data_IF_487083339194
#
_entry.id   IF_487083339194
#
_cell.length_a   1.000
_cell.length_b   1.000
_cell.length_c   1.000
_cell.angle_alpha   90.00
_cell.angle_beta   90.00
_cell.angle_gamma   90.00
#
_symmetry.space_group_name_H-M   'P 1'
#
loop_
_entity.id
_entity.type
_entity.pdbx_description
1 polymer ?
#
# COMPACT_ATOMS: atom_id res chain seq x y z
N UNK A 1 -21.95 4.93 -17.91
CA UNK A 1 -22.20 4.24 -16.78
C UNK A 1 -21.53 3.86 -15.66
N UNK A 2 -20.00 3.44 -16.37
CA UNK A 2 -18.96 3.09 -15.40
C UNK A 2 -18.17 4.44 -15.57
N UNK A 3 -18.11 5.04 -16.35
CA UNK A 3 -17.45 6.97 -16.30
C UNK A 3 -17.67 7.18 -15.03
N UNK A 4 -19.36 7.27 -14.80
CA UNK A 4 -20.21 8.30 -14.14
C UNK A 4 -19.91 7.50 -12.29
N UNK A 5 -18.95 6.49 -12.40
CA UNK A 5 -18.82 5.20 -10.91
C UNK A 5 -20.53 5.06 -10.78
N UNK A 6 -21.77 4.70 -11.05
CA UNK A 6 -22.53 4.13 -11.52
C UNK A 6 -22.41 2.65 -11.64
N UNK A 7 -21.45 1.67 -10.89
CA UNK A 7 -20.75 0.81 -11.27
C UNK A 7 -21.87 -0.59 -11.15
N UNK A 8 -22.93 -0.49 -9.96
CA UNK A 8 -24.26 -1.57 -9.93
C UNK A 8 -25.00 -1.28 -11.37
N UNK A 9 -25.48 -0.25 -11.93
CA UNK A 9 -26.02 -0.18 -12.89
C UNK A 9 -25.55 -0.46 -14.50
N UNK A 10 -24.22 -0.09 -14.32
CA UNK A 10 -23.31 -0.61 -15.69
C UNK A 10 -23.10 -2.21 -15.45
N UNK A 11 -23.31 -3.17 -14.00
CA UNK A 11 -22.95 -4.49 -14.40
C UNK A 11 -24.63 -5.06 -14.59
N UNK A 12 -25.68 -4.14 -14.67
CA UNK A 12 -26.85 -4.91 -14.45
C UNK A 12 -26.98 -4.58 -16.21
N UNK A 13 -26.63 -3.62 -17.19
CA UNK A 13 -26.47 -3.26 -18.43
C UNK A 13 -26.06 -4.41 -19.34
N UNK A 14 -24.56 -4.76 -18.49
CA UNK A 14 -24.05 -5.65 -19.04
C UNK A 14 -24.73 -6.92 -19.28
N UNK A 15 -25.53 -7.53 -18.46
CA UNK A 15 -26.58 -8.58 -18.08
C UNK A 15 -27.52 -8.56 -19.25
N UNK A 16 -28.12 -7.46 -19.07
CA UNK A 16 -29.34 -7.32 -20.25
C UNK A 16 -28.97 -7.30 -21.49
N UNK A 17 -27.46 -6.83 -22.15
CA UNK A 17 -26.71 -7.35 -23.33
C UNK A 17 -26.34 -8.53 -23.55
N UNK A 18 -25.49 -9.16 -22.36
CA UNK A 18 -26.08 -10.41 -22.66
C UNK A 18 -26.64 -11.46 -22.63
N UNK A 19 -28.22 -11.28 -21.68
CA UNK A 19 -28.94 -11.67 -22.73
C UNK A 19 -29.81 -11.60 -23.45
N UNK A 20 -29.65 -10.32 -24.27
CA UNK A 20 -29.86 -10.60 -25.73
C UNK A 20 -28.71 -11.48 -26.58
N UNK A 21 -27.70 -11.15 -25.95
CA UNK A 21 -26.35 -11.69 -26.91
C UNK A 21 -25.14 -12.35 -25.90
N UNK A 22 -25.67 -13.79 -26.07
CA UNK A 22 -24.78 -14.32 -25.11
C UNK A 22 -23.13 -14.68 -25.42
N UNK A 23 -22.85 -14.19 -26.68
CA UNK A 23 -21.08 -14.56 -26.87
C UNK A 23 -21.19 -13.21 -27.50
N UNK A 24 -21.31 -12.73 -26.39
CA UNK A 24 -20.77 -11.07 -26.78
C UNK A 24 -19.46 -10.73 -25.69
N UNK A 25 -18.04 -11.36 -26.15
CA UNK A 25 -16.81 -11.43 -25.67
C UNK A 25 -16.52 -10.01 -24.81
N UNK A 26 -17.00 -8.90 -25.64
CA UNK A 26 -15.96 -7.53 -25.11
C UNK A 26 -17.04 -6.94 -23.86
N UNK A 27 -18.70 -7.55 -24.08
CA UNK A 27 -19.44 -7.35 -22.65
C UNK A 27 -18.92 -8.23 -21.42
N UNK A 28 -18.41 -9.15 -21.43
CA UNK A 28 -17.76 -10.15 -20.16
C UNK A 28 -16.48 -9.26 -20.32
N UNK A 29 -15.63 -8.83 -20.97
CA UNK A 29 -14.59 -8.23 -20.40
C UNK A 29 -14.57 -6.89 -19.96
N UNK A 30 -15.85 -6.00 -20.22
CA UNK A 30 -16.27 -4.49 -19.73
C UNK A 30 -16.73 -4.49 -18.49
N UNK A 31 -17.63 -5.77 -18.14
CA UNK A 31 -18.07 -6.40 -16.91
C UNK A 31 -17.36 -6.86 -15.41
N UNK A 32 -15.98 -7.64 -16.14
CA UNK A 32 -14.79 -7.73 -15.74
C UNK A 32 -13.90 -6.87 -15.00
N UNK A 33 -13.68 -5.69 -15.83
CA UNK A 33 -13.05 -4.65 -15.55
C UNK A 33 -14.09 -3.99 -14.69
N UNK A 34 -15.55 -3.40 -14.54
CA UNK A 34 -16.36 -3.07 -13.61
C UNK A 34 -16.48 -3.89 -11.93
N UNK A 35 -16.50 -4.80 -12.16
CA UNK A 35 -16.18 -6.25 -11.03
C UNK A 35 -14.74 -6.02 -10.20
N UNK A 36 -14.17 -5.11 -11.24
CA UNK A 36 -12.80 -5.51 -10.77
C UNK A 36 -12.26 -3.94 -9.66
N UNK A 37 -12.97 -2.89 -10.53
CA UNK A 37 -13.47 -1.95 -9.90
C UNK A 37 -14.44 -1.53 -8.67
N UNK A 38 -15.31 -2.73 -8.36
CA UNK A 38 -16.06 -2.73 -7.23
C UNK A 38 -15.18 -3.58 -6.04
N UNK A 39 -14.09 -4.45 -6.43
CA UNK A 39 -13.27 -5.08 -5.60
C UNK A 39 -13.62 -6.62 -5.66
N UNK A 40 -14.51 -6.89 -6.42
CA UNK A 40 -15.37 -7.85 -6.65
C UNK A 40 -14.08 -8.96 -7.70
N UNK A 41 -13.07 -9.08 -6.96
CA UNK A 41 -11.82 -9.60 -7.60
C UNK A 41 -11.82 -11.15 -8.50
N UNK A 42 -12.88 -12.40 -7.39
CA UNK A 42 -13.09 -13.36 -8.42
C UNK A 42 -14.22 -13.49 -9.37
N UNK A 43 -14.98 -13.14 -8.86
CA UNK A 43 -16.29 -12.30 -10.04
C UNK A 43 -15.33 -12.18 -11.44
N UNK A 44 -14.26 -11.11 -11.35
CA UNK A 44 -13.77 -10.40 -12.37
C UNK A 44 -13.40 -11.18 -13.74
N UNK A 45 -12.65 -12.58 -12.22
CA UNK A 45 -11.91 -13.28 -13.40
C UNK A 45 -12.68 -14.47 -14.24
N UNK A 46 -13.60 -14.51 -13.27
CA UNK A 46 -14.30 -15.57 -13.59
C UNK A 46 -15.42 -14.58 -15.14
N UNK A 47 -15.96 -13.46 -15.40
CA UNK A 47 -16.35 -12.78 -16.72
C UNK A 47 -15.24 -12.53 -17.35
N UNK A 48 -13.68 -12.79 -17.59
CA UNK A 48 -13.02 -12.37 -18.35
C UNK A 48 -12.21 -13.86 -18.84
N UNK A 49 -13.02 -15.13 -17.99
CA UNK A 49 -12.96 -16.65 -18.69
C UNK A 49 -13.73 -16.61 -19.35
N UNK A 50 -15.24 -16.39 -19.39
CA UNK A 50 -16.22 -16.05 -19.73
C UNK A 50 -15.83 -15.54 -21.54
N UNK A 51 -15.25 -14.37 -21.88
CA UNK A 51 -14.73 -13.51 -22.82
C UNK A 51 -13.45 -14.43 -23.68
N UNK A 52 -12.87 -14.51 -22.48
CA UNK A 52 -11.74 -15.85 -23.54
C UNK A 52 -12.20 -17.28 -23.72
N UNK A 53 -13.38 -17.86 -22.95
CA UNK A 53 -13.95 -19.05 -23.97
C UNK A 53 -15.00 -18.58 -25.04
N UNK A 54 -15.26 -17.27 -25.30
CA UNK A 54 -15.59 -16.63 -26.83
C UNK A 54 -15.02 -16.43 -27.60
N UNK A 55 -14.02 -15.54 -27.09
CA UNK A 55 -12.68 -15.24 -28.34
C UNK A 55 -11.67 -15.36 -27.43
N UNK A 56 -10.88 -16.66 -27.96
CA UNK A 56 -9.73 -16.96 -27.34
C UNK A 56 -8.55 -16.21 -27.59
N UNK A 57 -8.23 -15.30 -28.19
CA UNK A 57 -7.19 -14.38 -29.41
C UNK A 57 -7.57 -12.91 -28.82
N UNK A 58 -8.32 -12.77 -27.64
CA UNK A 58 -8.29 -11.50 -26.68
C UNK A 58 -7.46 -11.26 -26.10
N UNK A 59 -6.34 -10.09 -26.38
CA UNK A 59 -5.43 -9.88 -26.02
C UNK A 59 -5.50 -8.86 -24.54
N UNK A 60 -6.56 -7.91 -24.45
CA UNK A 60 -7.00 -7.22 -23.82
C UNK A 60 -7.90 -7.84 -22.60
N UNK A 61 -8.38 -9.10 -22.80
CA UNK A 61 -9.24 -10.01 -21.85
C UNK A 61 -7.98 -10.48 -20.57
N UNK A 62 -6.60 -10.87 -21.56
CA UNK A 62 -5.36 -11.78 -20.57
C UNK A 62 -5.04 -10.55 -20.41
N UNK A 63 -4.78 -9.37 -20.66
CA UNK A 63 -4.21 -8.18 -20.12
C UNK A 63 -4.80 -7.95 -18.56
N UNK A 64 -6.43 -7.46 -18.81
CA UNK A 64 -7.02 -7.19 -17.80
C UNK A 64 -7.15 -8.11 -16.98
N UNK A 65 -7.32 -9.30 -16.57
CA UNK A 65 -7.26 -11.12 -15.96
C UNK A 65 -6.02 -10.61 -15.62
N UNK A 66 -5.00 -10.58 -15.69
CA UNK A 66 -3.58 -10.30 -15.23
C UNK A 66 -3.23 -9.14 -13.92
N UNK A 67 -4.19 -8.09 -14.65
CA UNK A 67 -4.50 -6.96 -13.65
C UNK A 67 -4.97 -7.61 -11.98
N UNK A 68 -5.79 -7.51 -12.56
CA UNK A 68 -6.82 -8.37 -10.94
C UNK A 68 -5.96 -9.80 -11.05
N UNK A 69 -5.57 -10.46 -11.57
CA UNK A 69 -4.85 -11.33 -10.44
C UNK A 69 -3.57 -10.83 -9.66
N UNK A 70 -3.27 -10.02 -9.62
CA UNK A 70 -1.80 -9.27 -9.52
C UNK A 70 -2.60 -8.43 -7.98
N UNK A 71 -3.99 -8.14 -8.51
CA UNK A 71 -4.24 -7.13 -7.25
C UNK A 71 -4.88 -8.60 -6.12
N UNK A 72 -5.24 -9.92 -6.71
CA UNK A 72 -4.92 -10.66 -5.32
C UNK A 72 -3.87 -11.43 -4.68
N UNK A 73 -2.63 -10.62 -5.25
CA UNK A 73 -1.27 -11.13 -4.88
C UNK A 73 -1.00 -12.64 -5.61
N UNK A 74 -1.58 -12.92 -6.66
CA UNK A 74 -1.33 -14.03 -7.46
C UNK A 74 -0.48 -13.77 -8.75
N UNK A 75 0.78 -13.75 -8.23
CA UNK A 75 1.71 -12.77 -9.41
C UNK A 75 2.08 -13.79 -10.32
N UNK A 76 2.39 -15.16 -10.11
CA UNK A 76 2.63 -16.43 -11.21
C UNK A 76 1.64 -15.92 -12.36
N UNK A 77 0.38 -16.50 -11.80
CA UNK A 77 -1.09 -16.86 -12.37
C UNK A 77 -1.07 -15.10 -13.55
N UNK A 78 -0.55 -14.01 -12.83
CA UNK A 78 -0.64 -12.98 -13.54
C UNK A 78 0.41 -12.73 -14.46
N UNK A 79 1.63 -12.90 -14.61
CA UNK A 79 2.65 -13.37 -15.56
C UNK A 79 2.02 -14.35 -16.57
N UNK A 80 1.73 -15.45 -16.50
CA UNK A 80 1.28 -16.21 -17.18
C UNK A 80 -0.07 -15.63 -18.06
N UNK A 81 -1.04 -14.60 -17.44
CA UNK A 81 -1.94 -14.04 -18.62
C UNK A 81 -1.23 -12.93 -19.08
N UNK A 82 -0.43 -12.24 -19.06
CA UNK A 82 0.83 -11.39 -19.02
C UNK A 82 0.94 -11.55 -21.00
N UNK A 83 1.69 -13.09 -20.07
CA UNK A 83 2.75 -13.56 -21.43
C UNK A 83 1.55 -14.44 -22.52
N UNK A 84 0.35 -14.84 -22.15
CA UNK A 84 -0.75 -15.34 -23.09
C UNK A 84 -1.29 -13.69 -24.13
N UNK A 85 -1.13 -12.57 -23.21
CA UNK A 85 -1.65 -11.49 -23.86
C UNK A 85 -0.88 -10.94 -25.05
N UNK A 86 0.81 -11.06 -24.42
CA UNK A 86 2.01 -10.84 -25.41
C UNK A 86 2.13 -11.88 -26.58
N UNK A 87 1.65 -12.81 -26.33
CA UNK A 87 1.84 -14.10 -27.80
C UNK A 87 0.90 -13.41 -28.66
N UNK A 88 -0.27 -13.33 -28.00
CA UNK A 88 -1.51 -12.73 -29.29
C UNK A 88 -1.47 -11.76 -30.03
N UNK A 89 -0.89 -10.39 -29.02
CA UNK A 89 -0.27 -8.80 -29.18
C UNK A 89 0.89 -8.47 -28.86
N UNK A 90 2.22 -8.83 -29.84
CA UNK A 90 3.25 -8.57 -29.05
C UNK A 90 4.00 -7.20 -29.01
N UNK A 91 3.26 -5.92 -29.59
CA UNK A 91 3.08 -4.75 -29.69
C UNK A 91 2.90 -4.27 -28.32
N UNK A 92 2.63 -4.89 -27.20
CA UNK A 92 1.52 -4.06 -26.42
C UNK A 92 2.16 -3.75 -25.13
N UNK A 93 2.33 -2.45 -25.38
CA UNK A 93 3.32 -1.84 -23.95
C UNK A 93 2.61 -1.99 -22.66
N UNK A 94 1.58 -1.92 -22.56
CA UNK A 94 0.47 -1.52 -21.22
C UNK A 94 0.76 -2.87 -20.89
N UNK A 95 0.76 -4.06 -21.22
CA UNK A 95 0.95 -5.20 -20.67
C UNK A 95 2.43 -5.97 -20.50
N UNK A 96 3.33 -5.13 -21.09
CA UNK A 96 4.42 -5.27 -20.65
C UNK A 96 5.08 -4.51 -19.10
N UNK A 97 4.38 -3.51 -19.13
CA UNK A 97 4.61 -2.53 -18.44
C UNK A 97 4.14 -3.46 -17.13
N UNK A 98 2.78 -3.63 -17.48
CA UNK A 98 1.95 -4.40 -16.24
C UNK A 98 2.31 -5.85 -15.68
N UNK A 99 3.04 -6.51 -16.77
CA UNK A 99 4.45 -7.71 -16.33
C UNK A 99 5.84 -7.35 -15.82
N UNK A 100 6.59 -6.03 -16.35
CA UNK A 100 7.41 -5.53 -15.32
C UNK A 100 7.40 -5.39 -13.65
N UNK A 101 5.60 -4.40 -13.74
CA UNK A 101 5.42 -4.06 -11.98
C UNK A 101 5.07 -5.44 -11.57
N UNK A 102 4.69 -6.53 -11.96
CA UNK A 102 4.36 -8.13 -11.38
C UNK A 102 5.57 -8.75 -11.13
N UNK A 103 6.69 -8.88 -11.96
CA UNK A 103 7.67 -8.84 -11.76
C UNK A 103 8.75 -8.60 -10.72
N UNK A 104 8.46 -7.16 -10.57
CA UNK A 104 9.03 -6.41 -9.64
C UNK A 104 8.50 -6.58 -8.14
N UNK A 105 7.15 -7.03 -8.07
CA UNK A 105 6.65 -7.65 -6.54
C UNK A 105 7.21 -8.87 -6.51
N UNK A 106 7.50 -9.27 -7.44
CA UNK A 106 8.10 -10.79 -6.73
C UNK A 106 9.32 -10.92 -6.59
N UNK A 107 10.35 -9.66 -6.49
CA UNK A 107 11.77 -9.38 -6.75
C UNK A 107 12.56 -9.71 -7.63
N UNK A 108 11.99 -10.21 -8.91
CA UNK A 108 12.49 -10.12 -10.48
C UNK A 108 13.15 -9.16 -10.89
N UNK A 109 13.85 -8.62 -10.07
CA UNK A 109 14.16 -6.82 -10.44
C UNK A 109 14.99 -6.96 -12.44
N UNK A 110 15.55 -7.96 -12.15
CA UNK A 110 16.32 -7.70 -13.66
C UNK A 110 15.67 -8.13 -14.77
N UNK A 111 14.38 -9.29 -14.57
CA UNK A 111 13.35 -9.02 -15.66
C UNK A 111 12.29 -8.15 -15.88
N UNK A 112 11.82 -7.27 -14.36
CA UNK A 112 11.14 -6.62 -14.50
C UNK A 112 11.58 -5.46 -15.20
N UNK A 113 13.51 -5.27 -15.18
CA UNK A 113 14.03 -3.62 -16.24
C UNK A 113 13.78 -4.29 -17.75
N UNK A 114 14.16 -5.70 -18.16
CA UNK A 114 14.01 -6.19 -18.94
C UNK A 114 12.06 -5.60 -19.35
N UNK A 115 11.49 -6.15 -19.41
CA UNK A 115 9.75 -6.17 -19.60
C UNK A 115 9.71 -4.37 -19.53
N UNK A 116 9.96 -3.60 -18.72
CA UNK A 116 9.54 -2.11 -18.72
C UNK A 116 10.87 -1.62 -20.06
N UNK A 117 12.15 -2.32 -20.71
CA UNK A 117 12.61 -1.85 -21.79
C UNK A 117 11.81 -2.35 -22.81
N UNK A 118 11.05 -3.49 -22.82
CA UNK A 118 10.49 -3.36 -23.86
C UNK A 118 9.17 -2.57 -24.24
N UNK A 119 8.23 -1.92 -23.04
CA UNK A 119 7.33 -1.61 -22.89
C UNK A 119 7.76 -0.25 -23.45
N UNK A 120 9.14 0.56 -23.48
CA UNK A 120 9.85 1.80 -23.70
C UNK A 120 10.13 1.92 -25.15
N UNK A 121 10.50 0.36 -25.42
CA UNK A 121 10.83 0.45 -26.85
C UNK A 121 9.79 0.65 -27.72
N UNK A 122 8.29 -0.30 -27.52
CA UNK A 122 6.70 0.30 -28.35
C UNK A 122 6.08 2.06 -27.90
N UNK A 123 6.82 1.88 -26.64
CA UNK A 123 5.83 2.86 -26.48
C UNK A 123 6.73 4.32 -26.07
N UNK A 124 8.16 5.12 -26.27
CA UNK A 124 9.55 5.40 -25.66
C UNK A 124 8.83 6.73 -24.35
N UNK A 125 7.24 7.32 -25.08
CA UNK A 125 7.02 8.57 -24.16
C UNK A 125 6.05 8.06 -23.07
N UNK A 126 5.88 6.36 -22.71
CA UNK A 126 5.56 6.32 -21.40
C UNK A 126 5.87 6.72 -20.26
N UNK A 127 5.94 8.10 -19.53
CA UNK A 127 6.55 8.46 -18.13
C UNK A 127 6.40 7.48 -17.35
N UNK A 128 5.35 7.16 -17.27
CA UNK A 128 5.01 5.67 -15.78
C UNK A 128 5.87 4.89 -15.51
N UNK A 129 5.99 4.29 -16.68
CA UNK A 129 7.02 3.06 -16.87
C UNK A 129 9.02 3.47 -16.72
N UNK A 130 9.42 4.85 -17.01
CA UNK A 130 10.46 5.15 -17.12
C UNK A 130 10.66 5.48 -15.43
N UNK A 131 9.46 5.99 -14.26
CA UNK A 131 9.46 6.00 -13.03
C UNK A 131 9.43 4.73 -12.55
N UNK A 132 8.30 4.10 -12.83
CA UNK A 132 8.53 2.91 -12.10
C UNK A 132 10.43 1.87 -12.54
N UNK A 133 10.63 1.80 -13.73
CA UNK A 133 12.07 1.40 -14.24
C UNK A 133 13.20 2.12 -13.21
N UNK A 134 12.52 3.41 -12.49
CA UNK A 134 13.92 4.16 -12.09
C UNK A 134 13.84 3.70 -10.43
N UNK A 135 12.39 3.26 -9.82
CA UNK A 135 11.80 2.56 -8.75
C UNK A 135 12.71 1.15 -8.44
N UNK A 136 12.86 0.25 -9.93
CA UNK A 136 13.54 -0.89 -9.78
C UNK A 136 14.90 -1.04 -9.64
N UNK A 137 15.40 0.31 -10.26
CA UNK A 137 16.84 0.53 -10.44
C UNK A 137 17.43 1.13 -9.16
N UNK A 138 16.63 1.44 -8.85
CA UNK A 138 16.75 1.79 -7.13
C UNK A 138 16.82 0.72 -5.89
N UNK A 139 16.01 -0.06 -6.00
CA UNK A 139 15.98 -1.36 -5.31
C UNK A 139 17.01 -2.46 -5.46
N UNK A 140 17.72 -2.45 -6.90
CA UNK A 140 19.02 -3.00 -7.01
C UNK A 140 20.23 -2.17 -6.49
N UNK A 141 20.05 -0.82 -5.76
CA UNK A 141 21.00 -0.05 -5.70
C UNK A 141 21.97 0.74 -6.69
N UNK A 142 21.32 0.57 -8.19
CA UNK A 142 22.00 1.39 -8.73
C UNK A 142 21.18 2.72 -9.38
N UNK A 143 22.00 3.82 -8.51
CA UNK A 143 21.06 5.01 -8.03
C UNK A 143 21.37 6.00 -8.91
N UNK A 144 22.47 5.77 -9.89
CA UNK A 144 22.55 6.88 -10.67
C UNK A 144 21.67 6.68 -12.20
N UNK A 145 21.70 5.51 -12.51
CA UNK A 145 20.73 4.33 -13.44
C UNK A 145 19.25 5.20 -13.30
N UNK A 146 18.73 5.12 -11.53
CA UNK A 146 17.68 5.21 -11.17
C UNK A 146 17.36 6.46 -11.21
N UNK A 147 18.66 7.41 -11.26
CA UNK A 147 18.19 8.98 -11.43
C UNK A 147 18.22 9.07 -13.20
N UNK A 148 18.90 8.84 -13.61
CA UNK A 148 18.65 8.77 -14.95
C UNK A 148 17.27 8.57 -15.85
N UNK A 149 16.64 7.63 -15.08
CA UNK A 149 15.45 7.31 -15.73
C UNK A 149 14.14 8.19 -15.09
N UNK A 150 14.42 8.85 -13.90
CA UNK A 150 13.34 9.49 -13.38
C UNK A 150 13.84 11.00 -14.57
N UNK A 151 14.74 11.39 -14.56
CA UNK A 151 14.66 12.59 -15.35
C UNK A 151 14.10 12.06 -16.70
N UNK A 152 14.38 11.03 -17.01
CA UNK A 152 13.26 10.35 -18.46
C UNK A 152 11.74 10.87 -18.19
N UNK A 153 11.67 10.32 -17.00
CA UNK A 153 9.59 10.23 -16.69
C UNK A 153 10.09 11.94 -16.43
N UNK A 154 10.44 12.87 -15.85
CA UNK A 154 10.15 14.26 -15.75
C UNK A 154 10.47 15.00 -17.18
N UNK A 155 11.24 14.60 -17.88
CA UNK A 155 11.82 15.11 -19.45
C UNK A 155 10.09 14.85 -20.19
N UNK A 156 9.18 13.90 -19.68
CA UNK A 156 7.92 13.79 -20.61
C UNK A 156 6.75 14.73 -19.88
N UNK A 157 6.79 14.14 -18.31
CA UNK A 157 5.88 14.74 -17.75
C UNK A 157 6.64 15.53 -16.09
N UNK A 158 6.58 16.90 -16.84
CA UNK A 158 7.39 18.14 -15.52
C UNK A 158 6.80 18.00 -14.51
N UNK A 159 5.60 18.15 -14.02
CA UNK A 159 4.71 18.63 -13.33
C UNK A 159 4.65 16.71 -12.22
N UNK A 160 5.49 15.62 -12.93
CA UNK A 160 5.19 14.10 -11.99
C UNK A 160 5.56 13.94 -10.53
N UNK A 161 5.30 14.61 -9.96
CA UNK A 161 5.43 14.81 -8.57
C UNK A 161 6.54 13.60 -8.03
N UNK A 162 6.16 12.62 -7.74
CA UNK A 162 6.59 11.23 -7.19
C UNK A 162 7.62 11.23 -8.18
N UNK A 163 8.47 11.09 -9.15
CA UNK A 163 9.44 10.97 -10.20
C UNK A 163 10.47 12.25 -9.34
N UNK A 164 9.72 13.42 -9.26
CA UNK A 164 10.70 14.28 -9.04
C UNK A 164 11.20 14.11 -7.04
N UNK A 165 10.27 14.00 -6.33
CA UNK A 165 10.50 13.87 -5.11
C UNK A 165 11.49 12.18 -4.81
N UNK A 166 11.27 10.91 -5.54
CA UNK A 166 12.28 10.14 -5.95
C UNK A 166 13.90 10.10 -6.61
N UNK A 167 13.79 11.15 -7.22
CA UNK A 167 15.20 11.83 -8.05
C UNK A 167 15.97 12.58 -7.14
N UNK A 168 15.38 13.66 -5.84
CA UNK A 168 16.09 14.21 -4.72
C UNK A 168 15.79 12.85 -3.58
N UNK A 169 15.22 12.66 -3.60
CA UNK A 169 15.67 11.58 -2.58
C UNK A 169 16.98 11.01 -2.75
N UNK A 170 16.98 9.94 -4.12
CA UNK A 170 18.51 9.64 -4.56
C UNK A 170 19.36 10.60 -4.76
N UNK A 171 19.12 11.86 -5.53
CA UNK A 171 20.15 12.70 -5.13
C UNK A 171 20.99 12.92 -3.88
N UNK A 172 20.12 12.70 -2.64
CA UNK A 172 20.76 13.37 -1.25
C UNK A 172 21.63 11.82 -0.88
N UNK A 173 21.26 10.91 -1.35
CA UNK A 173 22.03 9.08 -1.18
C UNK A 173 22.98 9.54 -1.49
N UNK A 174 23.59 9.87 -2.92
CA UNK A 174 24.51 10.19 -3.36
C UNK A 174 25.23 11.48 -2.70
N UNK A 175 24.99 12.13 -2.16
CA UNK A 175 25.26 13.79 -1.53
C UNK A 175 25.37 14.36 -2.23
N UNK A 176 24.80 14.59 -3.24
CA UNK A 176 25.06 15.21 -4.70
C UNK A 176 24.02 16.51 -4.03
N UNK A 177 24.69 17.68 -3.23
CA UNK A 177 24.20 18.40 -2.93
C UNK A 177 23.63 19.80 -3.55
N UNK A 178 24.88 20.05 -4.40
CA UNK A 178 24.28 21.31 -5.57
C UNK A 178 22.97 21.61 -5.95
N UNK A 179 22.56 20.34 -6.27
CA UNK A 179 20.91 20.24 -6.86
C UNK A 179 19.82 20.26 -5.74
N UNK A 180 19.95 19.80 -4.70
CA UNK A 180 18.97 19.58 -3.32
C UNK A 180 19.34 21.33 -3.19
N UNK A 181 19.80 22.47 -2.89
CA UNK A 181 20.07 23.66 -2.61
C UNK A 181 19.29 24.53 -4.03
N UNK A 182 19.52 23.90 -5.68
CA UNK A 182 18.94 24.57 -6.15
C UNK A 182 17.21 24.23 -6.22
N UNK A 183 16.78 23.32 -5.93
CA UNK A 183 15.52 23.07 -5.20
C UNK A 183 15.23 23.45 -4.45
N UNK A 184 15.27 23.67 -3.37
CA UNK A 184 14.79 23.89 -1.73
C UNK A 184 13.51 24.99 -2.11
N UNK A 185 13.22 25.80 -2.75
CA UNK A 185 12.30 26.78 -2.56
C UNK A 185 11.52 25.77 -3.79
N UNK A 186 11.05 24.55 -4.19
CA UNK A 186 9.63 23.79 -4.70
C UNK A 186 9.98 22.92 -3.78
N UNK A 187 10.94 22.60 -2.57
CA UNK A 187 10.20 21.73 -1.59
C UNK A 187 8.80 22.11 -0.80
N UNK A 188 8.57 23.54 -0.72
CA UNK A 188 7.46 24.02 0.40
C UNK A 188 6.15 23.44 -0.16
N UNK A 189 6.28 23.32 -1.84
CA UNK A 189 4.55 22.43 -2.34
C UNK A 189 5.01 21.20 -2.92
N UNK A 190 6.09 20.45 -2.85
CA UNK A 190 5.99 19.42 -3.35
C UNK A 190 5.30 18.33 -2.26
N UNK A 191 4.65 17.37 -2.51
CA UNK A 191 3.52 16.24 -2.18
C UNK A 191 2.35 17.30 -1.28
N UNK A 192 2.40 18.36 -1.03
CA UNK A 192 1.48 19.59 -0.14
C UNK A 192 0.54 19.98 -1.34
N UNK A 193 0.97 20.40 -2.64
CA UNK A 193 0.23 20.83 -3.38
C UNK A 193 0.25 20.15 -4.95
N UNK A 194 -0.87 19.58 -5.76
CA UNK A 194 -0.91 19.12 -6.82
C UNK A 194 -0.95 17.21 -6.44
N UNK A 195 -0.39 16.57 -6.59
CA UNK A 195 0.11 15.16 -6.24
C UNK A 195 0.47 14.53 -5.20
N UNK A 196 -0.38 13.91 -4.17
CA UNK A 196 0.91 13.35 -2.74
C UNK A 196 2.31 12.80 -3.12
N UNK A 197 2.97 12.56 -2.44
CA UNK A 197 4.22 12.11 -2.69
C UNK A 197 4.05 11.41 -1.13
N UNK A 198 4.93 10.21 -1.13
CA UNK A 198 5.20 9.27 -0.25
C UNK A 198 6.46 10.09 0.99
N UNK A 199 5.54 10.47 2.19
CA UNK A 199 6.28 11.58 3.26
C UNK A 199 7.91 11.53 3.56
N UNK A 200 8.36 9.88 3.66
CA UNK A 200 9.53 9.57 3.89
C UNK A 200 10.56 10.18 2.60
N UNK A 201 9.97 10.11 1.35
CA UNK A 201 11.22 10.76 0.35
C UNK A 201 11.68 12.30 0.43
N UNK A 202 10.91 12.54 1.44
CA UNK A 202 11.56 14.22 1.58
C UNK A 202 11.74 14.93 2.94
N UNK A 203 11.96 14.09 3.92
CA UNK A 203 11.85 13.46 5.11
C UNK A 203 13.49 13.96 5.64
N UNK A 204 14.02 13.60 4.73
CA UNK A 204 15.64 14.37 4.95
C UNK A 204 16.05 15.63 4.50
N UNK A 205 15.26 15.98 3.57
CA UNK A 205 15.59 16.92 2.77
C UNK A 205 14.54 18.21 3.43
N UNK A 206 13.65 18.30 3.90
CA UNK A 206 12.87 18.76 4.60
C UNK A 206 12.48 18.98 6.05
N UNK A 207 13.17 20.10 6.76
CA UNK A 207 13.29 20.16 7.99
C UNK A 207 11.89 20.54 8.46
N UNK A 208 10.96 21.17 8.01
CA UNK A 208 9.99 21.81 8.38
C UNK A 208 8.41 20.58 9.51
N UNK A 209 8.57 20.27 10.81
CA UNK A 209 7.54 19.46 11.04
C UNK A 209 6.13 19.98 10.26
N UNK A 210 5.45 20.79 10.04
CA UNK A 210 4.50 21.41 9.62
C UNK A 210 4.31 21.30 8.16
N UNK A 211 5.12 21.33 7.40
CA UNK A 211 5.36 20.87 6.25
C UNK A 211 5.09 19.47 5.72
N UNK A 212 5.74 18.27 7.06
CA UNK A 212 6.18 17.22 6.59
C UNK A 212 4.50 16.66 7.31
N UNK A 213 3.87 17.02 8.49
CA UNK A 213 2.56 16.78 8.79
C UNK A 213 1.28 17.09 7.35
N UNK A 214 1.63 18.03 6.81
CA UNK A 214 0.67 18.18 5.76
C UNK A 214 0.77 17.41 4.51
N UNK A 215 1.88 17.01 4.02
CA UNK A 215 2.52 15.98 3.52
C UNK A 215 1.69 14.73 3.78
N UNK A 216 1.70 14.26 4.88
CA UNK A 216 1.19 13.05 5.82
C UNK A 216 0.12 12.92 5.53
N UNK A 217 -0.68 14.27 5.98
CA UNK A 217 -2.38 14.31 6.37
C UNK A 217 -3.04 13.79 4.91
N UNK A 218 -2.10 14.58 3.77
CA UNK A 218 -2.40 14.24 2.19
C UNK A 218 -2.12 13.45 1.75
N UNK A 219 -0.86 12.35 1.72
CA UNK A 219 -0.42 11.41 1.42
C UNK A 219 -2.05 10.25 1.84
N UNK A 220 -2.17 10.19 3.01
CA UNK A 220 -3.31 9.55 3.81
C UNK A 220 -4.73 9.64 3.42
N UNK A 221 -4.63 10.76 3.11
CA UNK A 221 -5.81 11.05 2.42
C UNK A 221 -6.38 10.54 0.93
N UNK A 222 -5.18 10.97 0.39
CA UNK A 222 -5.38 10.40 -1.37
C UNK A 222 -5.15 8.51 -1.60
N UNK A 223 -4.36 8.20 -0.31
CA UNK A 223 -4.13 6.62 -0.70
C UNK A 223 -4.94 5.72 0.35
N UNK A 224 -5.58 6.47 1.57
CA UNK A 224 -6.74 5.79 2.49
C UNK A 224 -7.71 6.18 2.68
N UNK A 225 -9.09 6.26 1.23
CA UNK A 225 -10.73 6.00 1.30
C UNK A 225 -11.18 5.61 2.33
N UNK A 226 -10.54 4.87 3.29
CA UNK A 226 -11.18 3.82 3.78
C UNK A 226 -11.71 4.68 5.43
N UNK A 227 -13.31 4.21 5.31
CA UNK A 227 -13.96 4.77 6.39
C UNK A 227 -13.97 4.11 7.62
N UNK A 228 -13.21 4.75 8.99
CA UNK A 228 -13.24 4.59 10.25
C UNK A 228 -14.35 3.18 10.44
N UNK A 229 -14.12 2.22 11.17
CA UNK A 229 -15.33 1.02 11.82
C UNK A 229 -15.79 2.13 12.93
N UNK A 230 -17.59 1.76 12.93
CA UNK A 230 -18.02 2.28 14.07
C UNK A 230 -17.48 1.48 15.38
N UNK A 231 -17.10 2.19 16.44
CA UNK A 231 -16.71 1.81 17.53
C UNK A 231 -17.89 0.86 18.47
N UNK A 232 -18.14 -0.23 18.75
CA UNK A 232 -19.44 -0.40 19.63
C UNK A 232 -19.29 0.48 20.77
N UNK A 233 -20.46 1.05 20.87
CA UNK A 233 -20.99 2.76 21.99
C UNK A 233 -20.91 1.97 23.05
N UNK A 234 -20.74 0.82 23.70
CA UNK A 234 -20.55 0.52 24.79
C UNK A 234 -19.10 0.24 25.41
N UNK A 235 -17.95 0.50 24.88
CA UNK A 235 -16.39 0.75 25.13
C UNK A 235 -16.33 1.90 25.78
N UNK A 236 -17.03 3.09 25.00
CA UNK A 236 -16.42 4.55 25.72
C UNK A 236 -17.39 4.82 26.61
N UNK A 237 -17.51 4.75 27.81
CA UNK A 237 -17.84 5.54 28.33
C UNK A 237 -17.72 7.38 28.59
N UNK A 238 -18.74 8.00 28.01
CA UNK A 238 -19.04 9.23 27.42
C UNK A 238 -17.71 9.89 28.16
N UNK A 239 -16.64 10.41 27.76
CA UNK A 239 -15.95 11.17 28.58
C UNK A 239 -15.43 12.03 26.72
N UNK A 240 -15.82 13.48 26.17
CA UNK A 240 -15.78 14.09 25.48
C UNK A 240 -14.58 15.13 26.47
N UNK A 241 -13.29 14.88 25.76
CA UNK A 241 -12.13 15.48 26.02
C UNK A 241 -12.42 16.92 25.12
N UNK A 242 -13.43 17.08 25.87
CA UNK A 242 -13.54 19.03 26.22
C UNK A 242 -12.03 19.51 26.90
N UNK A 243 -11.80 20.42 26.10
CA UNK A 243 -10.61 21.31 26.97
C UNK A 243 -10.83 22.20 28.11
N UNK A 244 -11.85 22.01 29.16
CA UNK A 244 -11.77 22.85 29.82
C UNK A 244 -12.22 21.70 31.09
N UNK A 245 -11.13 22.07 32.07
CA UNK A 245 -11.39 22.24 33.55
C UNK A 245 -11.29 20.55 34.08
N UNK A 246 -9.58 20.24 34.29
CA UNK A 246 -9.77 19.38 35.44
C UNK A 246 -9.98 19.90 36.50
N UNK A 247 -11.41 19.41 37.14
CA UNK A 247 -11.76 19.28 38.35
C UNK A 247 -10.87 17.58 39.24
N UNK A 248 -10.08 18.67 39.85
CA UNK A 248 -9.03 16.99 40.76
C UNK A 248 -10.24 16.21 41.42
N UNK A 249 -11.44 16.10 42.09
CA UNK A 249 -11.76 15.23 42.94
C UNK A 249 -13.16 14.21 42.40
N UNK A 250 -12.58 14.02 41.64
CA UNK A 250 -13.68 11.88 41.18
C UNK A 250 -13.02 11.36 40.15
N UNK A 251 -11.94 10.61 40.56
CA UNK A 251 -11.55 9.57 39.33
C UNK A 251 -10.85 8.53 40.28
N UNK A 252 -11.49 7.59 41.21
CA UNK A 252 -11.50 6.40 41.45
C UNK A 252 -12.02 6.17 40.47
N UNK A 253 -11.86 5.95 39.03
CA UNK A 253 -12.30 4.98 38.28
C UNK A 253 -11.25 3.55 38.14
N UNK A 254 -12.17 2.46 38.31
CA UNK A 254 -11.40 1.19 38.31
C UNK A 254 -10.81 0.71 36.95
N UNK A 255 -9.43 0.80 36.72
CA UNK A 255 -8.57 0.65 36.05
C UNK A 255 -8.99 -0.92 35.87
N UNK A 256 -9.74 -1.21 34.92
CA UNK A 256 -9.89 -2.91 34.19
C UNK A 256 -8.40 -2.88 34.28
N UNK A 257 -8.22 -4.71 34.51
CA UNK A 257 -7.30 -5.54 35.10
C UNK A 257 -6.38 -5.18 34.41
N UNK A 258 -5.49 -4.65 33.22
CA UNK A 258 -4.53 -4.63 32.35
C UNK A 258 -4.70 -4.13 30.88
N UNK A 259 -3.98 -3.02 30.62
CA UNK A 259 -4.00 -1.93 29.05
C UNK A 259 -3.56 -3.25 28.11
N UNK A 260 -4.14 -3.29 27.01
CA UNK A 260 -4.30 -4.35 26.04
C UNK A 260 -3.52 -3.16 25.35
N UNK A 261 -2.63 -3.38 24.95
CA UNK A 261 -1.26 -2.69 23.76
C UNK A 261 -1.13 -3.44 22.12
N UNK A 262 -1.82 -3.29 21.13
CA UNK A 262 -1.60 -4.03 19.45
C UNK A 262 -0.71 -3.17 19.02
N UNK A 263 0.46 -4.15 18.78
CA UNK A 263 1.66 -3.60 17.83
C UNK A 263 1.45 -4.36 16.52
N UNK A 264 1.12 -3.82 15.31
CA UNK A 264 0.92 -4.08 14.28
C UNK A 264 2.46 -3.59 13.16
N UNK A 265 3.17 -4.99 12.96
CA UNK A 265 4.20 -5.03 11.91
C UNK A 265 4.35 -6.03 10.98
N UNK A 266 4.92 -5.69 9.84
CA UNK A 266 4.96 -6.74 9.02
C UNK A 266 6.14 -7.81 9.00
N UNK A 267 6.98 -7.11 9.90
CA UNK A 267 8.43 -8.23 10.49
C UNK A 267 8.75 -7.97 12.17
N UNK A 268 8.67 -9.14 12.65
CA UNK A 268 9.67 -9.42 13.90
C UNK A 268 10.81 -10.05 13.28
N UNK A 269 11.85 -9.79 12.48
CA UNK A 269 12.68 -10.99 12.83
C UNK A 269 14.16 -10.38 12.18
N UNK A 270 15.58 -10.59 12.06
CA UNK A 270 16.74 -9.87 11.65
C UNK A 270 16.49 -8.61 10.87
N UNK A 271 16.20 -7.02 12.02
CA UNK A 271 16.04 -5.86 11.03
C UNK A 271 16.20 -4.98 11.92
N UNK A 272 16.53 -3.85 11.71
CA UNK A 272 16.38 -2.46 12.49
C UNK A 272 15.47 -2.50 13.36
N UNK A 273 14.58 -2.46 13.20
CA UNK A 273 12.99 -2.00 13.47
C UNK A 273 12.91 -3.39 14.91
N UNK A 274 13.28 -4.39 14.69
CA UNK A 274 12.83 -5.71 15.10
C UNK A 274 13.82 -5.66 16.12
N UNK A 275 15.55 -5.21 15.94
CA UNK A 275 16.64 -5.54 16.79
C UNK A 275 15.84 -4.43 18.24
N UNK A 276 15.42 -2.96 17.82
CA UNK A 276 15.63 -2.02 18.92
C UNK A 276 14.37 -2.29 18.99
N UNK A 277 12.87 -2.79 18.55
CA UNK A 277 12.01 -2.78 19.28
C UNK A 277 11.84 -4.23 20.17
N UNK A 278 12.44 -5.32 19.89
CA UNK A 278 12.78 -6.48 20.69
C UNK A 278 12.83 -6.50 22.59
N UNK A 279 13.86 -5.38 22.63
CA UNK A 279 14.20 -5.09 24.07
C UNK A 279 13.07 -3.90 24.98
N UNK A 280 12.56 -3.06 24.07
CA UNK A 280 11.58 -2.24 24.62
C UNK A 280 10.21 -3.72 24.80
N UNK A 281 9.57 -4.50 23.73
CA UNK A 281 8.61 -5.29 24.29
C UNK A 281 8.76 -6.15 25.44
N UNK A 282 9.94 -6.95 25.40
CA UNK A 282 10.21 -7.71 26.84
C UNK A 282 9.91 -6.42 27.89
N UNK A 283 10.26 -5.64 27.90
CA UNK A 283 10.73 -4.96 29.59
C UNK A 283 9.12 -4.21 29.59
N UNK A 284 8.16 -4.82 28.73
CA UNK A 284 6.81 -4.61 29.66
C UNK A 284 6.33 -4.46 30.68
N UNK A 285 6.31 -4.71 31.52
CA UNK A 285 5.58 -4.37 32.77
C UNK A 285 4.16 -5.18 32.65
N UNK A 286 4.32 -6.65 32.33
CA UNK A 286 2.96 -7.49 32.39
C UNK A 286 2.02 -7.53 33.37
N UNK A 287 2.35 -6.98 34.46
CA UNK A 287 0.98 -6.43 35.25
C UNK A 287 0.07 -5.84 35.30
N UNK A 288 0.84 -4.74 34.38
CA UNK A 288 0.14 -3.50 33.54
C UNK A 288 -0.66 -3.82 32.11
N UNK A 289 0.47 -4.32 31.22
CA UNK A 289 0.07 -4.49 30.24
C UNK A 289 -0.23 -5.93 29.70
N UNK A 290 -1.20 -6.31 28.73
CA UNK A 290 -1.18 -7.26 28.26
C UNK A 290 -0.79 -6.89 27.14
N UNK A 291 0.48 -7.60 26.12
CA UNK A 291 0.66 -7.16 24.93
C UNK A 291 0.62 -8.03 23.28
N UNK A 292 -0.19 -8.09 22.44
CA UNK A 292 -0.85 -8.22 21.11
C UNK A 292 0.03 -7.63 20.37
N UNK A 293 0.88 -8.98 19.52
CA UNK A 293 1.53 -8.45 18.09
C UNK A 293 1.10 -9.19 17.18
N UNK A 294 0.25 -7.89 15.68
CA UNK A 294 -0.49 -8.57 14.80
C UNK A 294 0.59 -8.58 13.64
N UNK A 295 1.24 -9.80 13.14
CA UNK A 295 1.97 -9.98 12.01
C UNK A 295 1.12 -9.86 10.63
N UNK A 296 1.69 -8.84 10.09
CA UNK A 296 0.79 -8.79 8.27
C UNK A 296 1.44 -9.35 7.32
N UNK A 297 3.16 -10.27 7.91
CA UNK A 297 3.48 -11.22 6.55
C UNK A 297 4.00 -12.22 7.43
N UNK A 298 4.36 -13.58 6.56
CA UNK A 298 4.95 -14.38 6.93
C UNK A 298 5.89 -14.49 8.01
N UNK A 299 5.57 -14.97 9.30
CA UNK A 299 6.66 -14.96 10.17
C UNK A 299 7.95 -15.58 10.01
N UNK A 300 9.08 -15.53 10.19
CA UNK A 300 10.19 -16.36 10.42
C UNK A 300 10.85 -16.50 11.91
N UNK A 301 10.82 -18.14 12.05
CA UNK A 301 11.01 -18.14 13.57
C UNK A 301 12.60 -18.26 13.31
N UNK A 302 13.11 -17.36 13.68
CA UNK A 302 14.57 -16.61 14.42
C UNK A 302 14.42 -16.28 15.48
N UNK A 303 15.69 -15.88 16.12
CA UNK A 303 15.83 -15.84 17.75
C UNK A 303 15.32 -14.36 18.09
N UNK A 304 14.70 -13.94 17.24
CA UNK A 304 13.45 -12.58 18.12
C UNK A 304 12.64 -13.02 18.16
N UNK A 305 12.11 -13.81 16.98
CA UNK A 305 10.54 -14.19 17.28
C UNK A 305 10.77 -15.05 18.10
N UNK A 306 11.71 -15.79 19.08
CA UNK A 306 11.92 -16.37 20.14
C UNK A 306 11.94 -16.04 21.70
N UNK A 307 12.28 -15.12 21.49
CA UNK A 307 12.08 -13.58 22.47
C UNK A 307 11.16 -13.19 22.57
N UNK A 308 10.00 -12.79 21.68
CA UNK A 308 8.94 -11.96 21.84
C UNK A 308 7.91 -13.13 22.11
N UNK A 309 7.57 -14.41 21.91
CA UNK A 309 7.47 -15.05 22.64
C UNK A 309 7.55 -15.53 24.17
N UNK A 310 8.78 -15.39 24.29
CA UNK A 310 8.93 -15.73 26.01
C UNK A 310 8.89 -14.75 26.94
N UNK A 311 8.60 -13.43 26.06
CA UNK A 311 7.83 -12.13 26.59
C UNK A 311 6.88 -12.05 27.50
N UNK A 312 5.86 -13.12 26.81
CA UNK A 312 4.96 -13.41 26.97
C UNK A 312 3.57 -12.62 26.20
N UNK A 313 4.23 -12.43 24.98
CA UNK A 313 3.14 -11.60 24.42
C UNK A 313 2.49 -12.18 23.28
N UNK A 314 1.12 -11.94 22.85
CA UNK A 314 0.42 -12.81 22.11
C UNK A 314 0.64 -12.78 20.67
N UNK A 315 1.14 -13.14 19.97
CA UNK A 315 1.35 -13.31 19.02
C UNK A 315 0.28 -13.56 17.96
N UNK A 316 -0.12 -12.54 16.80
CA UNK A 316 -1.19 -13.48 16.09
C UNK A 316 -0.83 -12.88 14.46
N UNK A 317 -0.68 -14.08 13.74
CA UNK A 317 -0.34 -14.30 12.19
C UNK A 317 -2.17 -13.38 11.41
N UNK A 318 -1.77 -12.40 10.81
CA UNK A 318 -2.91 -11.45 10.16
C UNK A 318 -2.20 -11.71 8.40
N UNK A 319 -1.64 -12.27 8.55
CA UNK A 319 -0.46 -11.71 6.97
C UNK A 319 -1.89 -12.45 5.56
N UNK A 320 -3.10 -13.10 6.02
CA UNK A 320 -3.77 -13.66 4.97
C UNK A 320 -4.83 -12.34 5.44
N UNK A 321 -5.23 -11.32 6.52
CA UNK A 321 -6.41 -10.54 6.26
C UNK A 321 -6.30 -9.61 5.84
N UNK A 322 -7.34 -8.68 5.14
CA UNK A 322 -7.77 -7.03 4.78
C UNK A 322 -6.93 -6.31 6.28
N UNK A 323 -6.81 -4.94 6.14
CA UNK A 323 -6.87 -3.85 6.79
C UNK A 323 -8.18 -4.24 7.43
N UNK A 324 -8.88 -3.83 7.33
CA UNK A 324 -10.32 -3.72 7.66
C UNK A 324 -10.58 -5.50 8.61
N UNK A 325 -10.16 -6.25 7.93
CA UNK A 325 -10.02 -7.68 9.49
C UNK A 325 -9.03 -7.32 9.86
N UNK A 326 -8.00 -6.96 10.05
CA UNK A 326 -7.13 -7.00 10.72
C UNK A 326 -7.69 -5.92 12.02
N UNK A 327 -8.42 -4.82 11.70
CA UNK A 327 -8.75 -3.28 12.66
C UNK A 327 -9.91 -4.47 13.43
N UNK A 328 -10.87 -4.72 12.68
CA UNK A 328 -11.97 -5.42 13.07
C UNK A 328 -11.70 -6.53 14.63
N UNK A 329 -10.88 -7.71 14.22
CA UNK A 329 -9.94 -8.28 14.93
C UNK A 329 -9.57 -7.73 16.49
N UNK A 330 -8.73 -6.51 16.09
CA UNK A 330 -7.89 -5.78 16.91
C UNK A 330 -8.76 -4.81 18.34
N UNK A 331 -10.11 -5.04 17.51
CA UNK A 331 -11.42 -4.08 18.33
C UNK A 331 -12.21 -5.89 18.95
N UNK A 332 -12.02 -6.31 18.18
CA UNK A 332 -12.72 -8.28 19.21
C UNK A 332 -11.84 -8.48 20.32
N UNK A 333 -10.58 -8.08 20.06
CA UNK A 333 -9.53 -8.49 21.05
C UNK A 333 -9.86 -7.27 22.80
N UNK A 334 -10.21 -6.17 21.93
CA UNK A 334 -10.39 -5.21 23.13
C UNK A 334 -8.92 -4.32 23.33
N UNK A 335 -8.22 -4.20 22.30
CA UNK A 335 -7.12 -3.24 22.20
C UNK A 335 -7.42 -1.54 22.39
N UNK A 336 -6.68 -1.62 23.77
CA UNK A 336 -6.34 -0.15 24.13
C UNK A 336 -5.56 0.97 23.43
N UNK A 337 -4.65 0.63 22.55
CA UNK A 337 -3.26 1.04 22.25
C UNK A 337 -2.95 0.13 21.45
N UNK A 338 -3.23 0.71 20.05
CA UNK A 338 -2.73 0.25 19.24
C UNK A 338 -1.40 1.23 18.16
N UNK A 339 -0.26 0.42 18.20
CA UNK A 339 1.18 0.85 18.02
C UNK A 339 1.37 0.19 16.43
N UNK A 340 1.83 1.44 15.55
CA UNK A 340 1.91 0.50 13.84
C UNK A 340 3.84 1.38 14.40
N UNK A 341 4.69 -0.30 14.19
CA UNK A 341 6.12 0.30 13.61
C UNK A 341 6.35 0.48 12.23
N UNK A 342 5.99 0.03 11.14
CA UNK A 342 5.94 0.71 10.32
C UNK A 342 5.74 2.25 9.38
N UNK A 343 5.18 2.25 9.75
CA UNK A 343 4.86 4.13 9.39
C UNK A 343 4.58 3.80 7.94
N UNK A 344 4.82 4.67 7.16
CA UNK A 344 5.06 5.18 5.97
C UNK A 344 5.70 4.73 4.84
N UNK A 345 6.72 3.15 5.64
CA UNK A 345 8.12 2.47 5.11
C UNK A 345 6.77 1.79 4.11
N UNK A 346 7.88 1.26 3.02
CA UNK A 346 7.19 -0.08 2.04
C UNK A 346 7.22 -1.36 3.00
N UNK A 347 5.65 -1.41 2.73
CA UNK A 347 5.07 -2.88 3.34
C UNK A 347 4.23 -2.32 4.89
N UNK A 348 4.15 -1.16 5.36
CA UNK A 348 3.62 -0.77 5.78
C UNK A 348 1.58 -0.68 5.43
N UNK A 349 0.88 -0.97 6.32
CA UNK A 349 -0.59 -0.81 6.48
C UNK A 349 -1.24 -0.35 6.88
N UNK A 350 -0.81 1.29 6.94
CA UNK A 350 -1.33 2.42 7.18
C UNK A 350 -3.01 2.59 6.86
N UNK A 351 -3.80 1.47 6.24
CA UNK A 351 -4.79 1.21 6.13
C UNK A 351 -5.47 0.81 7.55
N UNK A 352 -4.82 0.09 8.63
CA UNK A 352 -5.49 -0.94 9.63
C UNK A 352 -5.69 0.26 10.68
N UNK A 353 -4.31 1.39 10.98
CA UNK A 353 -5.22 2.60 11.76
C UNK A 353 -5.89 3.01 11.18
N UNK A 354 -6.23 3.65 9.73
CA UNK A 354 -7.64 4.20 8.81
C UNK A 354 -8.54 3.36 9.26
N UNK A 355 -8.85 2.56 9.83
CA UNK A 355 -10.13 1.75 10.50
C UNK A 355 -10.09 2.09 11.76
N UNK A 356 -9.22 2.77 12.82
CA UNK A 356 -9.50 2.91 14.19
C UNK A 356 -9.50 1.47 14.87
N UNK A 357 -8.72 0.74 15.02
CA UNK A 357 -8.80 -0.39 15.60
C UNK A 357 -8.46 -0.54 17.06
N UNK A 358 -8.02 0.48 17.51
CA UNK A 358 -8.41 1.22 19.26
C UNK A 358 -8.75 2.88 19.37
N UNK A 359 -9.06 2.55 20.82
CA UNK A 359 -9.20 4.59 20.94
C UNK A 359 -8.48 5.28 20.78
N UNK A 360 -6.94 5.19 21.41
CA UNK A 360 -5.86 5.27 21.25
C UNK A 360 -4.46 4.65 19.77
N UNK A 361 -3.96 5.54 19.12
CA UNK A 361 -3.25 4.97 18.01
C UNK A 361 -2.01 5.99 18.56
N UNK A 362 -1.03 5.27 17.69
CA UNK A 362 0.52 5.89 17.87
C UNK A 362 1.09 5.21 16.46
N UNK A 363 1.60 5.84 15.58
CA UNK A 363 2.86 5.91 14.58
C UNK A 363 4.43 5.87 15.10
N UNK A 364 5.00 4.33 15.27
CA UNK A 364 6.40 4.59 16.14
C UNK A 364 7.31 4.01 14.93
N UNK A 365 8.50 4.74 15.32
CA UNK A 365 9.82 4.46 14.96
C UNK A 365 9.98 4.21 13.51
N UNK A 366 9.09 4.67 12.60
CA UNK A 366 9.09 4.11 10.97
C UNK A 366 8.25 5.75 10.74
N UNK A 367 8.53 6.71 11.47
CA UNK A 367 8.53 8.61 10.87
C UNK A 367 6.60 8.36 10.73
N UNK A 368 6.66 9.37 11.31
CA UNK A 368 5.17 9.93 11.86
C UNK A 368 4.57 10.65 10.41
#
# INVERSE_FOLDING_TARGET
LKDQGKLEEAIEAYNEALAIKPDYAEAYNNMGITLQEQGKLDEAIEAYNKALAIKADFAEAYNNMGVTLQEQGKLDEAIEAYNKALAIKPDYADTYYNMGNALKEQGKLEEAIEAYNKALTIKPDYAETYYNMGVTLQEQGKLEEAIEAYNKALSLKPDYAHAQAQKLHQKAQICHWPVIDAYRFNFEELGIVGESVLPFTLLSLDDSPERQLNRAEKYIKANNQQKPLKMAENRVGSSHYSKSKLNQNNVARRIPNRIKVGYFSPIFHQNPVSILSSRMLELHDTEKFEIFIFVYKKMINDQYCARLIKSGAKIIDVSKKSDKQIAELAMEKGIDLAIEFNGFLKNGRQGILAHRPAPVQINYLAYP
#
